data_IF_131612899699
#
_entry.id   IF_131612899699
#
_cell.length_a   1.000
_cell.length_b   1.000
_cell.length_c   1.000
_cell.angle_alpha   90.00
_cell.angle_beta   90.00
_cell.angle_gamma   90.00
#
_symmetry.space_group_name_H-M   'P 1'
#
loop_
_entity.id
_entity.type
_entity.pdbx_description
1 polymer ?
#
# COMPACT_ATOMS: atom_id res chain seq x y z
N UNK A 1 16.31 -32.11 10.06
CA UNK A 1 16.06 -31.11 9.51
C UNK A 1 16.73 -30.93 7.75
N UNK A 2 16.53 -31.64 6.97
CA UNK A 2 17.01 -30.92 5.60
C UNK A 2 17.39 -29.44 5.50
N UNK A 3 18.92 -29.22 5.38
CA UNK A 3 18.79 -27.66 4.99
C UNK A 3 18.44 -27.50 3.78
N UNK A 4 17.15 -26.57 3.45
CA UNK A 4 17.16 -26.15 2.68
C UNK A 4 18.09 -25.37 1.74
N UNK A 5 18.33 -25.41 0.57
CA UNK A 5 19.48 -24.76 -0.13
C UNK A 5 18.75 -23.20 0.05
N UNK A 6 19.93 -22.46 0.61
CA UNK A 6 19.68 -21.07 0.49
C UNK A 6 18.80 -20.75 -0.38
N UNK A 7 19.18 -21.01 -1.71
CA UNK A 7 18.73 -20.55 -2.74
C UNK A 7 17.20 -21.18 -3.23
N UNK A 8 17.17 -22.13 -2.46
CA UNK A 8 15.31 -22.27 -2.01
C UNK A 8 14.23 -21.61 -1.27
N UNK A 9 15.25 -21.12 -0.16
CA UNK A 9 14.63 -20.09 0.96
C UNK A 9 14.49 -18.86 0.36
N UNK A 10 15.37 -17.93 -0.28
CA UNK A 10 15.34 -16.95 -0.68
C UNK A 10 15.03 -16.55 -2.13
N UNK A 11 15.45 -17.28 -2.40
CA UNK A 11 15.43 -16.68 -4.27
C UNK A 11 14.11 -16.24 -4.72
N UNK A 12 12.60 -17.24 -4.20
CA UNK A 12 11.26 -16.59 -5.08
C UNK A 12 11.79 -15.28 -4.29
N UNK A 13 11.42 -14.86 -3.27
CA UNK A 13 11.67 -13.51 -2.36
C UNK A 13 12.91 -12.39 -3.16
N UNK A 14 13.41 -12.93 -3.37
CA UNK A 14 14.63 -11.67 -3.57
C UNK A 14 14.36 -11.54 -5.43
N UNK A 15 14.54 -13.25 -6.37
CA UNK A 15 13.35 -12.20 -7.59
C UNK A 15 12.68 -11.30 -7.62
N UNK A 16 11.32 -11.77 -6.63
CA UNK A 16 10.16 -11.02 -6.53
C UNK A 16 10.34 -9.51 -6.64
N UNK A 17 11.16 -9.45 -5.41
CA UNK A 17 11.64 -8.04 -4.94
C UNK A 17 12.40 -7.36 -6.27
N UNK A 18 13.19 -7.80 -6.78
CA UNK A 18 13.47 -7.67 -7.90
C UNK A 18 12.81 -6.80 -9.29
N UNK A 19 12.12 -7.72 -9.27
CA UNK A 19 11.05 -7.75 -10.26
C UNK A 19 10.13 -6.68 -10.11
N UNK A 20 9.96 -6.09 -8.68
CA UNK A 20 8.89 -5.12 -8.30
C UNK A 20 9.21 -4.01 -8.38
N UNK A 21 10.83 -3.84 -7.95
CA UNK A 21 11.79 -2.80 -8.18
C UNK A 21 11.77 -2.39 -9.76
N UNK A 22 12.12 -3.31 -10.40
CA UNK A 22 12.10 -2.91 -12.38
C UNK A 22 10.77 -2.64 -12.59
N UNK A 23 9.86 -3.33 -11.69
CA UNK A 23 8.76 -2.80 -12.40
C UNK A 23 8.23 -1.43 -12.02
N UNK A 24 8.60 -0.53 -10.99
CA UNK A 24 8.49 0.62 -10.58
C UNK A 24 9.39 1.70 -11.28
N UNK A 25 10.73 1.18 -11.55
CA UNK A 25 11.47 2.23 -12.56
C UNK A 25 10.93 1.91 -13.87
N UNK A 26 10.44 0.80 -15.00
CA UNK A 26 9.58 0.89 -16.32
C UNK A 26 8.49 2.21 -16.03
N UNK A 27 7.84 1.29 -15.12
CA UNK A 27 6.89 2.41 -15.14
C UNK A 27 6.74 4.03 -15.24
N UNK A 28 7.94 4.61 -14.21
CA UNK A 28 8.59 5.31 -14.02
C UNK A 28 8.64 6.43 -15.75
N UNK A 29 9.62 5.07 -15.97
CA UNK A 29 9.89 5.55 -17.74
C UNK A 29 8.55 5.67 -18.74
N UNK A 30 7.96 4.80 -18.60
CA UNK A 30 6.56 4.76 -19.46
C UNK A 30 5.44 6.22 -19.02
N UNK A 31 5.71 6.86 -17.71
CA UNK A 31 4.98 8.38 -17.78
C UNK A 31 4.16 8.40 -16.21
N UNK A 32 4.17 7.22 -15.18
CA UNK A 32 4.26 7.41 -13.93
C UNK A 32 5.10 8.43 -13.08
N UNK A 33 4.44 9.14 -12.20
CA UNK A 33 5.27 9.95 -11.50
C UNK A 33 6.89 9.16 -10.77
N UNK A 34 7.50 10.50 -10.64
CA UNK A 34 8.58 10.16 -10.27
C UNK A 34 8.95 9.73 -8.79
N UNK A 35 9.90 8.86 -8.28
CA UNK A 35 9.33 8.74 -6.90
C UNK A 35 7.83 7.92 -6.70
N UNK A 36 7.06 7.56 -7.40
CA UNK A 36 5.58 7.28 -6.93
C UNK A 36 5.66 5.54 -7.86
N UNK A 37 6.39 4.75 -9.07
CA UNK A 37 6.44 4.33 -9.47
C UNK A 37 5.04 3.42 -9.47
N UNK A 38 5.42 2.56 -8.32
CA UNK A 38 4.42 1.66 -7.83
C UNK A 38 3.55 1.73 -6.55
N UNK A 39 2.77 2.68 -6.16
CA UNK A 39 2.45 3.17 -4.82
C UNK A 39 0.82 2.96 -4.94
N UNK A 40 0.85 1.85 -3.77
CA UNK A 40 -0.45 1.06 -3.73
C UNK A 40 -1.61 2.70 -2.71
N UNK A 41 -1.00 3.17 -1.84
CA UNK A 41 -1.93 4.16 -1.31
C UNK A 41 -2.40 5.55 -2.17
N UNK A 42 -1.30 6.32 -3.25
CA UNK A 42 -1.43 6.80 -3.83
C UNK A 42 -2.37 6.65 -5.24
N UNK A 43 -2.49 5.23 -5.63
CA UNK A 43 -3.35 5.03 -6.50
C UNK A 43 -4.71 4.29 -6.22
N UNK A 44 -4.44 4.15 -5.20
CA UNK A 44 -6.25 3.84 -4.01
C UNK A 44 -6.79 5.18 -3.88
N UNK A 45 -5.76 6.04 -3.55
CA UNK A 45 -6.16 7.46 -3.82
C UNK A 45 -6.86 8.12 -4.65
N UNK A 46 -6.39 8.18 -6.16
CA UNK A 46 -6.46 8.53 -7.51
C UNK A 46 -7.88 7.87 -7.84
N UNK A 47 -8.01 6.65 -7.26
CA UNK A 47 -9.43 5.76 -8.18
C UNK A 47 -10.16 6.09 -6.90
N UNK A 48 -9.93 6.87 -6.31
CA UNK A 48 -11.00 7.39 -4.92
C UNK A 48 -11.44 9.06 -5.59
N UNK A 49 -10.60 9.41 -6.04
CA UNK A 49 -10.75 10.99 -6.75
C UNK A 49 -11.60 10.88 -8.37
N UNK A 50 -10.98 9.71 -8.72
CA UNK A 50 -11.65 8.93 -10.37
C UNK A 50 -13.26 8.88 -10.12
N UNK A 51 -13.54 8.22 -9.56
CA UNK A 51 -14.80 7.82 -8.93
C UNK A 51 -15.77 9.21 -7.88
N UNK A 52 -15.11 10.45 -7.71
CA UNK A 52 -15.57 11.97 -7.43
C UNK A 52 -16.34 11.17 -6.09
N UNK A 53 -15.35 10.25 -5.28
CA UNK A 53 -15.17 10.14 -3.66
C UNK A 53 -14.68 11.57 -2.79
N UNK A 54 -13.75 12.05 -3.63
CA UNK A 54 -13.10 13.54 -2.59
C UNK A 54 -13.39 14.65 -3.51
N UNK A 55 -13.32 16.04 -3.16
CA UNK A 55 -13.84 17.58 -3.14
C UNK A 55 -12.41 18.30 -3.25
N UNK A 56 -11.10 17.60 -2.32
CA UNK A 56 -10.46 18.19 -2.53
C UNK A 56 -8.97 17.65 -3.53
N UNK A 57 -7.96 18.31 -3.74
CA UNK A 57 -7.08 17.96 -4.59
C UNK A 57 -7.45 18.24 -6.12
N UNK A 58 -7.84 19.59 -6.16
CA UNK A 58 -8.03 20.14 -7.23
C UNK A 58 -6.48 21.22 -7.37
N UNK A 59 -6.07 21.55 -8.65
CA UNK A 59 -5.49 23.15 -8.48
C UNK A 59 -6.24 24.00 -7.96
N UNK A 60 -5.14 25.34 -7.40
CA UNK A 60 -5.85 26.18 -6.65
C UNK A 60 -6.62 27.38 -7.24
N UNK A 61 -5.67 27.54 -8.63
CA UNK A 61 -6.02 28.34 -9.63
C UNK A 61 -6.91 28.27 -10.82
N UNK A 62 -7.10 26.42 -11.19
CA UNK A 62 -7.20 26.18 -12.39
C UNK A 62 -8.98 25.85 -11.95
N UNK A 63 -8.99 25.09 -10.89
CA UNK A 63 -9.67 24.35 -10.40
C UNK A 63 -9.93 23.17 -10.66
N UNK A 64 -8.74 22.48 -11.54
CA UNK A 64 -8.82 21.40 -12.16
C UNK A 64 -8.01 20.15 -11.36
N UNK A 65 -9.08 18.65 -11.32
CA UNK A 65 -8.46 18.08 -10.58
C UNK A 65 -7.07 17.32 -10.76
N UNK A 66 -6.24 16.99 -9.66
CA UNK A 66 -4.75 16.67 -10.34
C UNK A 66 -4.66 15.08 -9.01
N UNK A 67 -5.90 15.04 -8.43
CA UNK A 67 -5.59 13.07 -8.02
C UNK A 67 -6.42 12.33 -8.64
N UNK A 68 -6.72 12.70 -9.95
CA UNK A 68 -8.06 11.97 -10.27
C UNK A 68 -7.33 11.00 -11.87
N UNK A 69 -7.73 9.36 -11.33
CA UNK A 69 -7.39 8.86 -12.48
C UNK A 69 -7.65 7.29 -11.92
N UNK A 70 -8.16 6.34 -13.03
CA UNK A 70 -8.03 4.53 -12.62
C UNK A 70 -6.99 4.27 -12.92
N UNK A 71 -6.38 3.60 -11.87
CA UNK A 71 -5.23 3.24 -11.95
C UNK A 71 -5.30 1.64 -12.39
N UNK A 72 -4.58 0.82 -13.42
CA UNK A 72 -4.47 -0.07 -14.06
C UNK A 72 -3.47 -0.89 -13.20
N UNK A 73 -2.82 -0.04 -12.65
CA UNK A 73 -1.61 -1.35 -11.87
C UNK A 73 -2.25 -1.82 -10.42
N UNK A 74 -3.49 -0.87 -9.69
CA UNK A 74 -4.32 -1.84 -8.70
C UNK A 74 -5.03 -3.05 -8.96
N UNK A 75 -5.74 -2.68 -10.24
CA UNK A 75 -6.70 -3.70 -11.04
C UNK A 75 -5.73 -4.98 -11.11
N UNK A 76 -4.68 -4.54 -11.73
CA UNK A 76 -3.48 -5.72 -12.20
C UNK A 76 -3.08 -6.34 -11.29
N UNK A 77 -2.67 -5.40 -10.18
CA UNK A 77 -2.18 -6.65 -8.60
C UNK A 77 -2.77 -7.28 -8.08
N UNK A 78 -4.35 -6.94 -8.25
CA UNK A 78 -5.35 -7.77 -7.45
C UNK A 78 -5.70 -8.84 -8.75
N UNK A 79 -6.33 -8.82 -9.86
CA UNK A 79 -6.52 -9.83 -11.10
C UNK A 79 -5.55 -10.35 -11.25
N UNK A 80 -3.89 -10.04 -11.40
CA UNK A 80 -2.96 -11.36 -11.31
C UNK A 80 -2.56 -12.07 -10.36
N UNK A 81 -2.84 -11.34 -8.76
CA UNK A 81 -2.93 -12.16 -7.52
C UNK A 81 -4.15 -13.62 -7.71
N UNK A 82 -5.43 -12.98 -8.06
CA UNK A 82 -6.50 -14.32 -8.78
C UNK A 82 -6.48 -14.79 -9.86
N UNK A 83 -5.81 -14.78 -10.52
CA UNK A 83 -5.27 -15.69 -11.14
C UNK A 83 -4.37 -16.70 -11.47
N UNK A 84 -3.46 -16.16 -10.44
CA UNK A 84 -2.51 -17.55 -9.95
C UNK A 84 -3.17 -17.96 -8.84
N UNK A 85 -3.85 -17.57 -7.56
CA UNK A 85 -4.76 -18.59 -7.14
C UNK A 85 -5.66 -19.09 -7.74
N UNK A 86 -6.17 -19.10 -8.76
CA UNK A 86 -7.21 -20.11 -9.57
C UNK A 86 -6.15 -21.36 -9.93
N UNK A 87 -5.33 -20.58 -10.64
CA UNK A 87 -4.35 -21.88 -11.58
C UNK A 87 -3.47 -22.60 -10.52
N UNK A 88 -3.25 -22.15 -8.84
CA UNK A 88 -2.70 -23.22 -7.95
C UNK A 88 -3.66 -23.83 -7.09
N UNK A 89 -4.95 -23.53 -7.53
CA UNK A 89 -6.39 -24.39 -7.06
C UNK A 89 -5.78 -23.51 -4.91
N UNK A 90 -5.09 -22.31 -5.14
CA UNK A 90 -5.14 -22.10 -3.82
C UNK A 90 -5.84 -20.44 -3.21
N UNK A 91 -7.05 -20.03 -4.26
CA UNK A 91 -8.22 -19.53 -4.09
C UNK A 91 -9.19 -20.14 -2.99
N UNK A 92 -9.28 -19.31 -1.65
CA UNK A 92 -9.71 -19.54 -0.75
C UNK A 92 -10.38 -18.57 -0.42
N UNK A 93 -12.40 -18.43 -0.50
CA UNK A 93 -13.09 -17.37 0.43
C UNK A 93 -13.16 -17.75 1.50
N UNK A 94 -12.52 -16.97 2.40
CA UNK A 94 -13.00 -16.49 3.74
C UNK A 94 -12.97 -15.40 4.50
N UNK A 95 -13.64 -14.82 5.53
CA UNK A 95 -13.75 -13.68 6.16
C UNK A 95 -14.36 -13.47 7.44
N UNK A 96 -15.07 -12.85 8.19
CA UNK A 96 -15.88 -12.25 8.88
C UNK A 96 -15.24 -11.89 10.42
N UNK A 97 -13.74 -11.85 10.35
CA UNK A 97 -12.97 -11.61 11.19
C UNK A 97 -12.70 -10.24 11.97
N UNK A 98 -13.78 -9.73 12.74
CA UNK A 98 -14.30 -8.09 12.59
C UNK A 98 -14.09 -6.96 11.94
N UNK A 99 -14.46 -7.42 10.90
CA UNK A 99 -15.17 -6.60 9.43
C UNK A 99 -14.99 -4.65 9.49
N UNK A 100 -15.94 -4.25 10.72
CA UNK A 100 -16.04 -3.36 11.12
C UNK A 100 -14.61 -2.66 11.63
N UNK A 101 -14.43 -3.17 12.33
CA UNK A 101 -12.37 -2.92 13.17
C UNK A 101 -11.76 -3.02 11.98
N UNK A 102 -11.34 -3.79 11.10
CA UNK A 102 -10.45 -4.07 10.34
C UNK A 102 -10.80 -2.70 8.59
N UNK A 103 -12.61 -2.21 8.78
CA UNK A 103 -12.71 -1.36 8.20
C UNK A 103 -11.56 0.11 8.74
N UNK A 104 -12.18 0.24 10.07
CA UNK A 104 -11.62 0.98 10.89
C UNK A 104 -10.45 1.59 10.92
N UNK A 105 -9.30 0.44 10.88
CA UNK A 105 -7.69 0.04 11.31
C UNK A 105 -7.33 0.95 9.97
N UNK A 106 -8.28 0.17 8.45
CA UNK A 106 -7.40 0.80 7.34
C UNK A 106 -8.27 2.61 7.33
N UNK A 107 -8.88 2.81 7.31
CA UNK A 107 -8.87 4.54 7.29
C UNK A 107 -7.76 5.35 7.88
N UNK A 108 -7.44 5.01 8.79
CA UNK A 108 -6.60 5.39 9.76
C UNK A 108 -4.87 5.02 9.09
N UNK A 109 -4.88 3.85 8.64
CA UNK A 109 -3.72 3.61 7.69
C UNK A 109 -3.67 4.46 6.55
N UNK A 110 -4.67 4.43 6.16
CA UNK A 110 -4.37 5.47 4.86
C UNK A 110 -4.25 6.38 5.02
N UNK A 111 -4.99 7.30 6.13
CA UNK A 111 -4.58 8.25 6.54
C UNK A 111 -2.98 8.96 6.71
N UNK A 112 -2.43 7.86 7.66
CA UNK A 112 -0.94 8.05 8.12
C UNK A 112 -0.27 7.89 6.53
N UNK A 113 -0.46 6.96 5.49
CA UNK A 113 -0.16 6.71 4.31
C UNK A 113 0.03 8.38 3.91
N UNK A 114 -1.46 8.68 3.42
CA UNK A 114 -1.38 10.43 2.64
C UNK A 114 -0.37 11.36 3.58
N UNK A 115 -0.67 11.44 4.66
CA UNK A 115 0.17 12.23 5.49
C UNK A 115 2.03 11.68 4.60
N UNK A 116 2.50 10.97 4.44
CA UNK A 116 3.73 10.25 4.32
C UNK A 116 4.06 10.48 2.89
N UNK A 117 2.76 10.76 1.93
CA UNK A 117 2.63 10.63 0.92
C UNK A 117 3.13 9.02 0.45
N UNK A 118 2.75 8.19 0.85
CA UNK A 118 3.26 6.89 0.15
C UNK A 118 2.93 5.53 1.14
N UNK A 119 3.08 4.83 0.60
CA UNK A 119 2.24 3.64 0.78
C UNK A 119 4.06 2.68 1.17
N UNK A 120 4.22 2.10 2.29
CA UNK A 120 5.38 0.95 2.92
C UNK A 120 6.17 0.58 1.24
N UNK A 121 5.56 -0.01 0.59
CA UNK A 121 6.21 0.05 -0.99
C UNK A 121 6.90 1.09 -1.22
N UNK A 122 6.19 2.16 -1.69
CA UNK A 122 6.25 3.80 -2.39
C UNK A 122 8.01 4.15 -0.79
N UNK A 123 7.99 3.84 0.12
CA UNK A 123 8.55 4.41 1.07
C UNK A 123 10.22 3.73 0.53
N UNK A 124 10.26 2.55 0.20
CA UNK A 124 11.29 1.80 -0.20
C UNK A 124 11.60 2.49 -1.41
N UNK A 125 10.64 2.26 -2.52
CA UNK A 125 11.02 3.22 -4.40
C UNK A 125 11.67 4.73 -3.69
N UNK A 126 11.28 5.22 -3.24
CA UNK A 126 11.82 6.56 -2.38
C UNK A 126 13.14 6.81 -1.81
N UNK A 127 13.29 5.70 -1.05
CA UNK A 127 14.64 5.95 0.06
C UNK A 127 15.71 5.27 -1.69
N UNK A 128 15.26 4.31 -2.78
CA UNK A 128 15.77 4.16 -4.15
C UNK A 128 16.22 5.13 -5.00
N UNK A 129 15.48 6.38 -4.83
CA UNK A 129 15.55 7.21 -5.45
C UNK A 129 16.24 8.22 -4.76
N UNK A 130 16.87 8.25 -3.62
CA UNK A 130 17.82 8.99 -2.79
C UNK A 130 17.43 9.94 -2.06
N UNK A 131 15.76 9.69 -1.40
CA UNK A 131 14.64 10.95 -0.70
C UNK A 131 15.30 9.90 0.66
N UNK A 132 15.72 11.12 1.26
CA UNK A 132 16.31 10.82 2.70
C UNK A 132 15.14 11.45 3.55
N UNK A 133 13.77 11.88 3.19
CA UNK A 133 12.86 11.63 3.77
C UNK A 133 11.77 10.19 4.54
N UNK A 134 12.10 9.62 3.30
CA UNK A 134 11.79 8.37 3.55
C UNK A 134 12.69 7.50 4.31
N UNK A 135 14.08 7.82 4.59
CA UNK A 135 14.69 6.86 5.66
C UNK A 135 14.31 7.09 6.88
N UNK A 136 13.57 8.85 7.22
CA UNK A 136 12.95 9.15 8.34
C UNK A 136 11.74 8.20 8.61
N UNK A 137 10.50 8.40 7.21
CA UNK A 137 9.59 7.72 7.42
C UNK A 137 9.72 5.52 8.01
N UNK A 138 11.00 5.12 6.84
CA UNK A 138 11.59 4.17 7.56
C UNK A 138 11.44 3.65 9.14
N UNK A 139 12.02 4.56 10.24
CA UNK A 139 12.33 4.32 11.03
C UNK A 139 11.25 4.55 11.70
N UNK A 140 9.79 5.64 11.64
CA UNK A 140 8.93 5.88 11.77
C UNK A 140 8.05 4.09 11.91
N UNK A 141 7.81 3.63 10.18
CA UNK A 141 7.60 2.57 10.00
C UNK A 141 7.91 0.98 11.13
N UNK A 142 9.66 1.23 11.63
CA UNK A 142 10.12 0.23 12.20
C UNK A 142 8.81 0.57 13.52
N UNK A 143 9.46 1.38 13.94
CA UNK A 143 8.40 1.95 15.50
C UNK A 143 7.17 1.40 15.53
N UNK A 144 6.35 2.10 14.49
CA UNK A 144 5.17 1.50 14.62
C UNK A 144 4.68 0.18 14.75
N UNK A 145 5.58 -0.69 13.42
CA UNK A 145 5.38 -2.20 13.63
C UNK A 145 6.12 -2.96 14.77
N UNK A 146 7.02 -2.03 15.78
CA UNK A 146 7.41 -2.98 17.09
C UNK A 146 6.15 -2.53 17.93
N UNK A 147 5.87 -1.55 18.20
CA UNK A 147 4.31 -0.96 18.78
C UNK A 147 3.24 -2.26 18.53
N UNK A 148 3.02 -2.84 17.19
CA UNK A 148 2.08 -3.57 16.84
C UNK A 148 2.50 -4.83 17.66
N UNK A 149 3.63 -5.62 17.66
CA UNK A 149 4.60 -6.65 17.96
C UNK A 149 4.60 -6.93 19.07
N UNK A 150 4.19 -5.88 20.03
CA UNK A 150 4.45 -5.77 21.57
C UNK A 150 2.64 -6.45 22.15
N UNK A 151 1.37 -5.46 20.73
CA UNK A 151 0.05 -6.39 21.09
C UNK A 151 0.18 -7.81 20.67
N UNK A 152 0.83 -8.01 19.28
CA UNK A 152 0.72 -9.06 18.67
C UNK A 152 1.03 -10.48 19.87
N UNK A 153 2.32 -9.75 21.04
CA UNK A 153 2.88 -10.91 21.93
C UNK A 153 2.21 -11.05 23.13
N UNK A 154 0.94 -10.01 23.52
CA UNK A 154 -0.20 -9.83 24.37
C UNK A 154 -1.60 -10.47 24.16
N UNK A 155 -1.57 -11.23 22.72
CA UNK A 155 -3.23 -11.89 22.51
C UNK A 155 -3.89 -11.16 21.56
N UNK A 156 -2.92 -10.21 21.17
CA UNK A 156 -4.30 -8.86 19.77
C UNK A 156 -4.82 -9.95 19.05
N UNK A 157 -5.89 -10.17 18.87
CA UNK A 157 -6.64 -11.24 18.00
C UNK A 157 -7.80 -10.35 17.14
N UNK A 158 -8.26 -10.37 15.72
CA UNK A 158 -9.05 -9.75 15.39
C UNK A 158 -10.16 -11.03 14.95
N UNK A 159 -10.13 -12.04 15.78
CA UNK A 159 -11.21 -13.11 15.53
C UNK A 159 -10.87 -14.08 14.68
N UNK A 160 -11.40 -15.37 14.42
CA UNK A 160 -11.21 -16.07 13.08
C UNK A 160 -11.80 -15.96 11.93
N UNK A 161 -11.64 -15.84 11.17
CA UNK A 161 -12.40 -15.96 9.85
C UNK A 161 -12.96 -17.32 9.48
N UNK A 162 -14.15 -17.67 8.57
CA UNK A 162 -14.58 -18.34 8.03
C UNK A 162 -14.72 -18.31 6.42
N UNK A 163 -15.24 -19.83 6.73
CA UNK A 163 -14.86 -20.42 5.11
C UNK A 163 -16.41 -19.41 4.39
N UNK A 164 -16.53 -18.23 3.17
CA UNK A 164 -17.29 -18.54 2.95
C UNK A 164 -17.98 -18.10 1.30
N UNK A 165 -18.83 -17.70 0.79
CA UNK A 165 -19.15 -18.45 -0.35
C UNK A 165 -18.50 -17.74 -1.78
N UNK A 166 -18.37 -18.65 -3.08
CA UNK A 166 -17.14 -18.24 -4.06
C UNK A 166 -17.85 -16.90 -4.39
N UNK A 167 -18.99 -16.42 -4.70
CA UNK A 167 -18.90 -14.93 -5.15
C UNK A 167 -18.77 -13.93 -3.57
N UNK A 168 -18.60 -14.07 -2.45
CA UNK A 168 -18.28 -12.94 -1.90
C UNK A 168 -16.57 -13.29 -1.85
N UNK A 169 -15.86 -14.10 -2.06
CA UNK A 169 -14.40 -14.04 -2.33
C UNK A 169 -14.19 -13.20 -3.93
N UNK A 170 -14.96 -13.42 -4.73
CA UNK A 170 -14.92 -12.84 -5.95
C UNK A 170 -15.65 -11.25 -5.98
N UNK A 171 -15.97 -10.47 -4.77
CA UNK A 171 -16.41 -9.46 -4.60
C UNK A 171 -15.17 -8.47 -5.41
N UNK A 172 -14.43 -8.08 -4.79
CA UNK A 172 -12.99 -7.59 -5.07
C UNK A 172 -12.42 -7.67 -6.28
N UNK A 173 -11.74 -8.75 -6.50
CA UNK A 173 -11.86 -8.69 -8.13
C UNK A 173 -12.74 -8.41 -9.42
N UNK A 174 -14.39 -9.01 -8.82
CA UNK A 174 -15.22 -8.18 -9.47
C UNK A 174 -14.97 -6.44 -9.87
N UNK A 175 -14.96 -6.19 -8.44
CA UNK A 175 -15.10 -4.59 -8.60
C UNK A 175 -13.50 -3.91 -9.39
N UNK A 176 -13.06 -4.62 -9.41
CA UNK A 176 -11.33 -4.86 -10.23
C UNK A 176 -11.93 -4.74 -11.79
N UNK A 177 -12.34 -5.92 -11.95
CA UNK A 177 -12.51 -6.09 -13.57
C UNK A 177 -13.53 -4.74 -14.23
N UNK A 178 -14.65 -4.69 -13.20
CA UNK A 178 -15.53 -3.35 -13.53
C UNK A 178 -14.76 -1.97 -13.45
N UNK A 179 -13.50 -1.77 -12.59
CA UNK A 179 -13.08 -0.53 -12.83
C UNK A 179 -12.29 -0.57 -14.25
N UNK A 180 -11.94 -1.46 -13.93
CA UNK A 180 -10.68 -1.77 -15.88
C UNK A 180 -11.86 -1.69 -16.69
N UNK A 181 -13.01 -2.17 -16.70
CA UNK A 181 -13.91 -1.72 -18.06
C UNK A 181 -14.33 -0.16 -17.79
N UNK A 182 -14.58 0.31 -16.95
CA UNK A 182 -14.86 1.98 -17.04
C UNK A 182 -13.81 2.91 -17.09
N UNK A 183 -12.51 2.05 -17.09
CA UNK A 183 -10.97 2.75 -17.25
C UNK A 183 -11.04 2.72 -18.99
N UNK A 184 -11.32 1.70 -19.43
CA UNK A 184 -11.66 1.08 -21.06
C UNK A 184 -12.54 2.34 -21.78
N UNK A 185 -13.48 2.46 -21.49
CA UNK A 185 -15.01 2.81 -21.77
C UNK A 185 -15.21 4.75 -21.43
N UNK A 186 -14.13 4.96 -20.57
CA UNK A 186 -14.16 6.15 -20.12
C UNK A 186 -15.52 7.06 -20.08
N UNK A 187 -16.20 6.73 -19.19
CA UNK A 187 -17.51 7.42 -19.73
C UNK A 187 -17.68 8.65 -18.92
N UNK A 188 -18.53 9.46 -19.32
CA UNK A 188 -18.06 11.44 -18.45
C UNK A 188 -18.26 11.47 -17.25
N UNK A 189 -18.91 10.81 -16.54
CA UNK A 189 -19.18 11.31 -14.81
C UNK A 189 -17.23 10.66 -14.37
N UNK A 190 -16.75 9.76 -14.63
CA UNK A 190 -15.64 9.47 -14.03
C UNK A 190 -14.52 10.68 -14.09
N UNK A 191 -13.81 11.44 -13.43
CA UNK A 191 -12.79 12.42 -13.31
C UNK A 191 -11.69 11.98 -13.27
N UNK A 192 -11.42 12.85 -14.80
CA UNK A 192 -9.44 12.77 -15.04
C UNK A 192 -8.63 13.67 -14.67
N UNK A 193 -7.73 13.95 -14.16
CA UNK A 193 -6.17 14.94 -14.15
C UNK A 193 -6.20 15.25 -14.94
N UNK A 194 -5.84 16.57 -15.28
CA UNK A 194 -5.27 17.20 -16.81
C UNK A 194 -4.17 17.70 -16.25
N UNK A 195 -3.69 17.83 -14.52
CA UNK A 195 -1.97 18.16 -14.49
C UNK A 195 -2.22 17.59 -13.19
N UNK A 196 -1.01 17.79 -12.77
CA UNK A 196 -0.39 17.01 -11.35
C UNK A 196 -0.55 15.76 -11.42
N UNK A 197 0.08 14.80 -10.24
CA UNK A 197 0.30 13.90 -10.21
C UNK A 197 -0.65 12.67 -10.94
N UNK A 198 -2.22 13.11 -10.97
CA UNK A 198 -2.90 12.40 -11.64
C UNK A 198 -2.96 11.91 -12.80
N UNK A 199 -2.50 13.08 -13.67
CA UNK A 199 -2.32 13.42 -15.16
C UNK A 199 -1.25 12.52 -15.31
N UNK A 200 -0.12 12.07 -14.26
CA UNK A 200 0.93 11.57 -15.03
C UNK A 200 0.82 9.67 -15.14
N UNK A 201 0.41 9.17 -15.71
CA UNK A 201 0.52 7.53 -15.89
C UNK A 201 0.77 7.18 -17.56
N UNK A 202 1.60 5.91 -17.02
CA UNK A 202 2.44 4.68 -17.67
C UNK A 202 0.69 4.89 -18.77
N UNK A 203 1.54 3.46 -20.43
CA UNK A 203 0.28 3.44 -21.13
C UNK A 203 -0.78 2.61 -20.07
N UNK A 204 -2.37 2.65 -20.32
CA UNK A 204 -3.41 1.71 -19.51
C UNK A 204 -2.62 0.04 -20.09
N UNK A 205 -2.40 -0.67 -21.09
CA UNK A 205 -2.21 -1.69 -21.58
C UNK A 205 -1.05 -2.44 -20.38
N UNK A 206 0.16 -1.46 -20.35
CA UNK A 206 1.79 -1.39 -20.45
C UNK A 206 1.55 -1.94 -18.55
N UNK A 207 0.89 -0.76 -18.04
CA UNK A 207 0.55 -0.66 -16.44
C UNK A 207 -0.36 -2.19 -16.01
N UNK A 208 -1.32 -2.16 -16.56
CA UNK A 208 -1.88 -3.42 -16.03
C UNK A 208 -1.12 -4.91 -16.50
N UNK A 209 -0.34 -4.69 -17.85
CA UNK A 209 0.14 -6.08 -17.90
C UNK A 209 1.42 -6.55 -16.84
N UNK A 210 2.45 -5.38 -16.77
CA UNK A 210 3.79 -5.49 -15.33
C UNK A 210 2.33 -5.54 -13.73
N UNK A 211 1.56 -5.00 -13.83
CA UNK A 211 0.72 -5.26 -12.34
C UNK A 211 0.20 -6.71 -12.37
N UNK A 212 -0.37 -6.99 -13.58
CA UNK A 212 -0.81 -8.74 -13.43
C UNK A 212 0.73 -9.35 -12.93
N UNK A 213 1.85 -9.06 -13.49
CA UNK A 213 2.59 -10.32 -13.17
C UNK A 213 3.43 -9.61 -11.89
N UNK A 214 3.38 -8.78 -11.51
CA UNK A 214 3.35 -8.06 -10.36
C UNK A 214 2.59 -9.02 -9.20
N UNK A 215 1.45 -8.72 -9.52
CA UNK A 215 0.54 -9.32 -8.94
C UNK A 215 0.29 -10.67 -8.33
N UNK A 216 0.96 -11.81 -9.57
CA UNK A 216 1.21 -13.29 -9.96
C UNK A 216 2.32 -13.40 -8.72
N UNK A 217 3.58 -12.86 -8.94
CA UNK A 217 4.92 -12.71 -7.90
C UNK A 217 4.56 -12.65 -6.76
N UNK A 218 3.47 -11.16 -6.45
CA UNK A 218 3.69 -11.06 -4.72
C UNK A 218 2.34 -12.29 -3.98
N UNK A 219 1.89 -12.63 -5.03
CA UNK A 219 0.53 -14.15 -4.55
C UNK A 219 1.95 -14.85 -4.24
N UNK A 220 2.57 -15.67 -4.90
CA UNK A 220 3.49 -16.86 -4.57
C UNK A 220 4.56 -16.82 -3.67
N UNK A 221 5.40 -15.21 -3.79
CA UNK A 221 6.33 -14.57 -2.82
C UNK A 221 5.57 -14.41 -1.10
N UNK A 222 4.47 -14.17 -0.75
CA UNK A 222 3.72 -13.61 -0.05
C UNK A 222 4.38 -12.49 0.06
N UNK A 223 4.44 -11.34 -0.56
CA UNK A 223 5.33 -9.81 -0.82
C UNK A 223 4.31 -9.43 0.31
N UNK A 224 5.49 -9.16 1.32
CA UNK A 224 4.93 -8.04 2.57
C UNK A 224 5.78 -7.50 3.26
N UNK A 225 5.42 -6.04 3.30
CA UNK A 225 6.86 -5.03 3.55
C UNK A 225 6.40 -4.74 5.09
N UNK A 226 5.59 -4.96 5.92
CA UNK A 226 5.44 -5.05 7.32
C UNK A 226 5.89 -6.91 7.73
N UNK A 227 5.36 -7.52 6.95
CA UNK A 227 5.82 -9.16 7.33
C UNK A 227 7.22 -9.01 7.31
N UNK A 228 8.07 -8.35 6.39
CA UNK A 228 9.05 -8.42 6.17
C UNK A 228 10.26 -7.92 7.63
N UNK A 229 9.78 -6.79 8.26
CA UNK A 229 9.91 -6.46 9.89
C UNK A 229 9.67 -7.18 10.91
N UNK A 230 8.17 -7.42 10.56
CA UNK A 230 7.50 -8.42 11.98
C UNK A 230 8.14 -9.45 12.35
N UNK A 231 8.53 -10.58 10.59
CA UNK A 231 8.77 -12.07 11.01
C UNK A 231 10.40 -12.03 11.21
N UNK A 232 11.17 -10.84 11.42
CA UNK A 232 12.61 -10.88 11.45
C UNK A 232 12.59 -10.56 12.87
N UNK A 233 12.45 -9.94 13.42
CA UNK A 233 12.10 -9.54 14.66
C UNK A 233 11.07 -10.55 15.57
N UNK A 234 9.95 -11.06 15.17
CA UNK A 234 9.20 -12.34 16.09
C UNK A 234 10.30 -13.66 15.81
N UNK A 235 10.32 -13.78 14.40
CA UNK A 235 11.22 -15.13 14.42
C UNK A 235 12.15 -15.32 13.57
N UNK A 236 12.96 -14.48 14.15
CA UNK A 236 14.24 -14.67 13.03
C UNK A 236 14.37 -14.67 11.94
N UNK A 237 12.91 -15.15 11.03
CA UNK A 237 12.97 -15.15 9.57
C UNK A 237 13.12 -13.57 8.61
N UNK A 238 14.08 -13.88 7.79
CA UNK A 238 14.63 -12.91 6.84
C UNK A 238 14.25 -12.64 5.23
N UNK A 239 13.25 -13.98 5.49
CA UNK A 239 13.06 -14.12 3.81
C UNK A 239 12.42 -12.79 2.83
N UNK A 240 11.18 -12.15 3.96
CA UNK A 240 10.65 -11.50 3.22
C UNK A 240 11.07 -10.01 2.98
N UNK A 241 12.07 -9.90 4.39
CA UNK A 241 13.35 -8.69 4.44
C UNK A 241 14.30 -8.75 3.33
N UNK A 242 14.60 -9.84 2.95
CA UNK A 242 15.80 -9.84 1.18
C UNK A 242 14.70 -9.55 0.17
N UNK A 243 13.32 -9.85 0.27
CA UNK A 243 12.20 -8.92 -1.21
C UNK A 243 12.13 -7.71 -0.84
N UNK A 244 12.39 -7.20 0.57
CA UNK A 244 12.61 -5.79 0.73
C UNK A 244 13.66 -4.59 0.03
N UNK A 245 14.82 -5.49 0.27
CA UNK A 245 16.23 -5.67 0.22
C UNK A 245 16.02 -4.98 -1.19
N UNK A 246 15.93 -6.16 -1.93
CA UNK A 246 15.98 -6.34 -3.25
C UNK A 246 15.16 -5.57 -3.99
N UNK A 247 14.24 -4.94 -3.74
CA UNK A 247 13.16 -3.72 -4.36
C UNK A 247 14.30 -2.60 -4.42
N UNK A 248 14.84 -1.98 -2.99
CA UNK A 248 15.74 -1.35 -3.12
C UNK A 248 17.11 -0.83 -3.62
N UNK A 249 17.39 -2.53 -4.10
CA UNK A 249 18.70 -2.61 -4.70
C UNK A 249 18.19 -2.28 -6.38
N UNK A 250 17.02 -2.77 -6.65
CA UNK A 250 16.52 -3.11 -8.04
C UNK A 250 16.10 -1.52 -8.71
N UNK A 251 15.73 -0.41 -7.33
CA UNK A 251 14.97 0.64 -7.66
C UNK A 251 16.48 1.54 -7.84
N UNK A 252 17.32 2.13 -7.03
CA UNK A 252 18.69 2.23 -6.91
C UNK A 252 19.75 2.33 -7.86
N UNK A 253 19.85 1.01 -8.24
CA UNK A 253 20.28 0.61 -9.75
C UNK A 253 20.34 1.22 -10.92
N UNK A 254 18.46 1.41 -10.49
CA UNK A 254 17.45 1.41 -11.80
C UNK A 254 17.52 2.83 -12.09
N UNK A 255 17.57 4.04 -10.92
CA UNK A 255 17.88 5.62 -10.53
C UNK A 255 19.30 5.84 -11.21
N UNK A 256 19.94 4.85 -11.01
CA UNK A 256 21.48 5.54 -10.74
C UNK A 256 21.66 5.53 -12.66
N UNK A 257 21.73 4.18 -13.11
CA UNK A 257 21.46 3.95 -14.71
C UNK A 257 20.72 5.06 -15.37
N UNK A 258 19.65 5.91 -15.02
CA UNK A 258 18.88 6.96 -15.30
C UNK A 258 19.19 7.82 -15.25
N UNK A 259 20.47 8.17 -14.37
CA UNK A 259 20.92 9.77 -13.89
C UNK A 259 19.59 10.43 -12.97
N UNK A 260 19.30 9.76 -12.39
CA UNK A 260 18.05 10.26 -11.44
C UNK A 260 17.91 10.28 -10.24
N UNK A 261 19.41 9.81 -9.54
CA UNK A 261 19.45 9.74 -7.98
C UNK A 261 19.81 10.69 -7.43
N UNK A 262 18.96 11.31 -6.54
CA UNK A 262 19.24 12.31 -5.90
C UNK A 262 19.47 12.78 -4.30
N UNK A 263 20.19 12.10 -3.83
CA UNK A 263 20.64 12.03 -2.13
C UNK A 263 20.51 13.33 -1.70
N UNK A 264 19.69 13.85 -1.26
CA UNK A 264 18.37 15.29 -0.60
C UNK A 264 17.51 14.87 0.31
N UNK A 265 17.12 15.69 1.27
CA UNK A 265 16.11 15.99 1.80
C UNK A 265 14.92 16.76 0.90
N UNK A 266 15.54 18.21 0.57
CA UNK A 266 14.62 19.10 -0.49
C UNK A 266 14.64 18.52 -2.00
N UNK A 267 13.71 18.89 -2.27
CA UNK A 267 13.94 18.71 -3.98
C UNK A 267 13.03 17.74 -4.50
N UNK A 268 12.47 16.86 -3.31
CA UNK A 268 12.54 15.42 -3.97
C UNK A 268 11.01 15.48 -4.75
N UNK A 269 11.12 14.86 -5.76
CA UNK A 269 9.09 14.51 -6.83
C UNK A 269 8.26 13.88 -5.49
N UNK A 270 7.29 14.70 -5.05
CA UNK A 270 6.12 14.12 -5.13
C UNK A 270 6.42 13.80 -3.61
N UNK A 271 7.44 14.11 -2.91
CA UNK A 271 7.39 14.33 -1.68
C UNK A 271 7.79 15.61 -0.89
N UNK A 272 7.40 15.72 0.64
CA UNK A 272 7.67 16.73 1.38
C UNK A 272 8.69 16.46 2.26
N UNK A 273 9.66 17.48 2.76
CA UNK A 273 10.61 17.18 3.95
C UNK A 273 9.94 17.30 5.37
N UNK A 274 8.67 17.36 5.75
CA UNK A 274 8.43 17.16 7.27
C UNK A 274 8.54 16.41 8.22
N UNK A 275 9.97 16.23 8.52
CA UNK A 275 10.54 14.56 9.07
C UNK A 275 9.22 14.04 10.57
N UNK A 276 8.84 15.24 10.80
CA UNK A 276 7.96 15.01 11.90
C UNK A 276 6.88 13.78 11.59
N UNK A 277 5.80 14.62 10.23
CA UNK A 277 4.68 14.22 9.58
C UNK A 277 5.33 12.99 8.88
N UNK A 278 6.46 13.00 8.60
CA UNK A 278 6.99 11.47 7.90
C UNK A 278 6.82 10.36 8.91
N UNK A 279 7.99 10.73 9.84
CA UNK A 279 7.94 9.57 10.57
C UNK A 279 6.33 9.07 11.76
N UNK A 280 5.57 10.06 11.99
CA UNK A 280 4.19 9.85 12.85
C UNK A 280 3.44 9.34 11.44
N UNK A 281 3.20 9.55 10.07
CA UNK A 281 2.54 9.06 9.10
C UNK A 281 2.81 7.48 8.97
N UNK A 282 4.27 7.44 8.78
CA UNK A 282 5.09 5.51 8.66
C UNK A 282 4.93 5.22 10.10
N UNK A 283 4.42 5.22 11.71
CA UNK A 283 4.57 5.15 12.29
C UNK A 283 2.87 4.18 12.93
N UNK A 284 2.30 5.13 12.10
CA UNK A 284 0.83 5.28 11.68
C UNK A 284 0.11 3.88 10.89
N UNK A 285 0.78 3.69 9.85
CA UNK A 285 0.92 2.61 8.83
C UNK A 285 1.30 1.39 9.01
N UNK A 286 2.70 1.40 9.97
CA UNK A 286 3.38 0.30 10.47
C UNK A 286 2.29 -0.34 11.92
N UNK A 287 2.11 0.41 12.40
CA UNK A 287 1.48 -0.40 13.44
C UNK A 287 -0.11 -0.71 13.11
N UNK A 288 -0.92 0.05 12.29
CA UNK A 288 -2.54 -0.29 12.12
C UNK A 288 -2.19 -1.51 10.90
N UNK A 289 -0.90 -1.43 10.29
CA UNK A 289 -1.05 -2.60 9.21
C UNK A 289 -0.19 -4.39 10.23
N UNK A 290 0.33 -4.04 10.89
CA UNK A 290 0.52 -5.16 11.92
C UNK A 290 -1.00 -5.95 12.56
N UNK A 291 -1.85 -5.03 13.18
CA UNK A 291 -2.96 -5.26 13.23
C UNK A 291 -4.01 -6.11 12.37
N UNK A 292 -3.99 -5.13 11.20
CA UNK A 292 -4.27 -5.82 9.64
C UNK A 292 -3.88 -7.21 9.10
N UNK A 293 -2.76 -7.49 9.54
CA UNK A 293 -2.28 -9.07 9.34
C UNK A 293 -1.12 -8.85 8.17
N UNK A 294 -1.05 -7.41 7.91
CA UNK A 294 -0.14 -6.95 6.25
C UNK A 294 -0.21 -5.44 5.67
N UNK A 295 0.62 -4.81 5.15
CA UNK A 295 0.87 -3.69 4.58
C UNK A 295 -0.14 -4.24 3.51
N UNK A 296 -0.66 -2.44 3.25
CA UNK A 296 -1.72 -2.21 1.88
C UNK A 296 -1.55 -2.95 0.61
N UNK A 297 -0.46 -3.17 0.15
CA UNK A 297 0.34 -3.76 -0.84
C UNK A 297 -0.60 -5.77 -0.44
N UNK A 298 -0.16 -6.01 0.97
CA UNK A 298 -0.80 -7.17 0.89
C UNK A 298 -2.29 -7.68 1.38
N UNK A 299 -3.12 -6.78 1.13
CA UNK A 299 -4.21 -7.13 1.55
C UNK A 299 -4.75 -6.87 0.07
N UNK A 300 -4.33 -6.10 -0.85
CA UNK A 300 -4.88 -6.13 -2.46
C UNK A 300 -4.40 -7.77 -2.50
N UNK A 301 -3.27 -8.54 -2.32
CA UNK A 301 -3.03 -9.79 -2.79
C UNK A 301 -3.91 -10.56 -2.13
N UNK A 302 -4.29 -10.35 -1.10
CA UNK A 302 -4.90 -11.68 -0.34
C UNK A 302 -6.49 -10.98 -0.40
N UNK A 303 -7.00 -10.46 -0.58
CA UNK A 303 -8.10 -9.94 -1.30
C UNK A 303 -8.63 -10.54 -2.95
N UNK A 304 -7.39 -10.53 -3.78
CA UNK A 304 -7.49 -11.22 -4.97
C UNK A 304 -7.52 -13.09 -4.88
N UNK A 305 -6.92 -13.39 -3.32
CA UNK A 305 -6.22 -14.69 -2.87
C UNK A 305 -8.36 -15.41 -2.56
N UNK A 306 -9.23 -14.27 -2.74
CA UNK A 306 -10.71 -14.41 -1.65
C UNK A 306 -11.21 -13.89 -0.94
N UNK A 307 -9.90 -13.47 -0.04
CA UNK A 307 -10.17 -12.83 1.36
C UNK A 307 -11.03 -11.90 1.62
N UNK A 308 -12.49 -11.59 2.14
CA UNK A 308 -13.10 -10.60 2.15
C UNK A 308 -12.76 -10.00 3.57
N UNK A 309 -11.86 -10.24 4.19
CA UNK A 309 -11.70 -9.26 5.49
C UNK A 309 -10.93 -8.25 4.84
N UNK A 310 -9.52 -8.74 4.17
CA UNK A 310 -9.21 -7.82 2.95
C UNK A 310 -9.86 -6.97 1.98
N UNK A 311 -10.48 -7.49 1.40
CA UNK A 311 -11.84 -6.74 0.60
C UNK A 311 -12.19 -5.57 1.07
N UNK A 312 -12.69 -5.77 3.08
CA UNK A 312 -13.30 -4.74 3.31
C UNK A 312 -11.91 -4.11 4.11
N UNK A 313 -10.68 -4.37 4.21
CA UNK A 313 -9.54 -3.31 4.29
C UNK A 313 -9.63 -2.75 3.00
N UNK A 314 -9.38 -2.84 1.90
CA UNK A 314 -9.35 -2.30 0.40
C UNK A 314 -10.49 -0.87 0.35
N UNK A 315 -11.51 -1.30 0.89
CA UNK A 315 -12.49 -0.55 1.14
C UNK A 315 -11.92 0.75 1.95
N UNK A 316 -11.92 0.06 3.20
CA UNK A 316 -11.47 1.08 3.97
C UNK A 316 -10.53 2.22 3.74
N UNK A 317 -9.57 1.40 2.85
CA UNK A 317 -8.24 2.67 2.11
C UNK A 317 -8.38 3.57 1.75
N UNK A 318 -9.84 3.21 0.47
CA UNK A 318 -10.32 3.95 -0.09
C UNK A 318 -11.07 4.87 0.24
N UNK A 319 -12.12 4.74 1.39
CA UNK A 319 -12.57 5.92 1.98
C UNK A 319 -11.53 6.62 2.95
N UNK A 320 -10.54 5.96 3.67
CA UNK A 320 -9.52 6.49 4.23
C UNK A 320 -8.96 7.77 3.28
N UNK A 321 -8.77 7.63 2.38
CA UNK A 321 -8.17 8.07 0.74
C UNK A 321 -9.28 9.87 0.82
N UNK A 322 -10.56 9.18 0.69
CA UNK A 322 -11.44 10.32 0.71
C UNK A 322 -11.39 10.77 1.69
N UNK A 323 -11.48 10.60 3.04
CA UNK A 323 -11.48 11.33 4.32
C UNK A 323 -10.61 12.13 4.27
N UNK A 324 -9.15 11.87 3.97
CA UNK A 324 -7.81 12.24 3.96
C UNK A 324 -7.92 13.34 2.76
N UNK A 325 -8.37 13.49 1.95
CA UNK A 325 -8.73 14.82 0.50
C UNK A 325 -9.96 15.40 0.82
N UNK A 326 -10.71 15.03 1.51
CA UNK A 326 -11.90 15.98 1.99
C UNK A 326 -12.10 17.14 3.36
N UNK A 327 -10.70 16.82 4.21
CA UNK A 327 -10.68 17.11 5.44
C UNK A 327 -9.33 17.68 4.75
N UNK A 328 -8.78 17.67 4.37
CA UNK A 328 -7.36 18.44 3.93
C UNK A 328 -6.06 18.08 4.75
N UNK A 329 -6.19 16.54 5.42
CA UNK A 329 -5.33 15.75 5.72
C UNK A 329 -4.04 15.06 4.76
N UNK A 330 -4.01 14.83 4.00
CA UNK A 330 -3.37 14.57 2.85
C UNK A 330 -2.37 15.81 2.31
N UNK A 331 -0.72 15.31 2.77
CA UNK A 331 0.30 16.11 2.20
C UNK A 331 0.40 16.16 0.51
N UNK A 332 1.03 17.26 0.33
CA UNK A 332 1.62 17.73 -0.98
C UNK A 332 3.08 17.79 -1.19
N UNK A 333 3.36 18.10 -2.30
CA UNK A 333 5.24 17.73 -2.76
C UNK A 333 5.39 19.41 -1.52
N UNK A 334 4.58 20.43 -1.69
CA UNK A 334 4.88 21.51 -1.04
C UNK A 334 4.66 21.88 0.29
N UNK A 335 4.22 20.54 1.13
CA UNK A 335 4.33 20.33 2.49
C UNK A 335 3.20 19.15 2.89
N UNK A 336 2.91 19.46 4.57
CA UNK A 336 1.70 19.18 5.30
C UNK A 336 0.18 19.15 4.59
N UNK A 337 -0.62 18.56 5.01
CA UNK A 337 -2.00 19.11 4.65
C UNK A 337 -2.59 20.09 5.49
N UNK A 338 -3.73 20.82 4.71
CA UNK A 338 -3.64 22.32 5.33
C UNK A 338 -4.91 21.63 6.86
N UNK A 339 -5.33 20.72 6.79
CA UNK A 339 -6.56 20.56 7.45
C UNK A 339 -6.21 19.99 9.04
N UNK A 340 -6.87 19.36 9.83
CA UNK A 340 -5.92 19.58 11.28
C UNK A 340 -5.69 17.90 10.92
N UNK A 341 -4.37 18.05 10.52
CA UNK A 341 -4.33 16.69 10.52
C UNK A 341 -3.01 16.80 12.04
N UNK A 342 -2.61 17.07 12.52
CA UNK A 342 -2.71 16.87 14.48
C UNK A 342 -3.76 15.97 15.12
N UNK A 343 -4.80 16.52 15.24
CA UNK A 343 -6.24 16.22 15.21
C UNK A 343 -6.23 14.79 14.45
N UNK A 344 -6.06 14.17 13.58
CA UNK A 344 -6.33 13.25 12.77
C UNK A 344 -5.16 12.56 13.19
N UNK A 345 -4.43 12.43 13.40
CA UNK A 345 -2.82 11.96 14.06
C UNK A 345 -3.00 11.26 14.97
N UNK A 346 -3.53 12.23 15.86
CA UNK A 346 -3.40 11.88 17.94
C UNK A 346 -4.95 11.10 17.87
N UNK A 347 -5.83 11.32 17.12
CA UNK A 347 -7.48 10.53 17.21
C UNK A 347 -6.86 9.19 16.26
N UNK A 348 -6.09 9.04 15.21
CA UNK A 348 -5.83 7.49 14.39
C UNK A 348 -5.06 6.82 15.62
N UNK A 349 -3.49 7.06 16.99
CA UNK A 349 -3.08 6.92 17.63
C UNK A 349 -4.13 6.42 18.63
N UNK A 350 -5.17 7.14 19.24
CA UNK A 350 -5.89 6.89 19.88
C UNK A 350 -6.58 5.29 19.88
N UNK A 351 -7.12 5.76 18.43
CA UNK A 351 -8.47 5.04 17.96
C UNK A 351 -7.14 3.26 17.72
N UNK A 352 -6.23 3.46 17.19
CA UNK A 352 -5.46 1.86 17.21
C UNK A 352 -5.05 1.70 18.57
N UNK A 353 -4.59 2.33 19.51
CA UNK A 353 -4.62 2.10 20.90
C UNK A 353 -5.78 1.28 21.53
N UNK A 354 -6.47 1.86 21.71
CA UNK A 354 -8.22 0.93 22.12
C UNK A 354 -8.37 0.33 21.29
N UNK A 355 -8.06 -0.63 19.83
CA UNK A 355 -8.53 -1.13 19.26
C UNK A 355 -7.63 -2.42 19.70
N UNK A 356 -6.65 -2.15 19.71
CA UNK A 356 -5.61 -2.92 20.17
C UNK A 356 -5.47 -3.32 21.96
N UNK A 357 -6.30 -2.66 22.39
CA UNK A 357 -6.29 -3.33 23.94
C UNK A 357 -7.76 -3.54 24.28
N UNK A 358 -8.58 -3.41 23.51
CA UNK A 358 -9.69 -3.82 23.52
C UNK A 358 -10.07 -5.48 22.52
N UNK A 359 -9.17 -5.46 21.43
CA UNK A 359 -9.00 -6.92 21.33
C UNK A 359 -7.71 -8.16 21.40
N UNK A 360 -7.53 -7.50 22.92
CA UNK A 360 -6.34 -8.40 23.21
C UNK A 360 -7.46 -9.92 23.49
N UNK A 361 -7.00 -11.11 23.72
CA UNK A 361 -7.80 -12.16 24.23
C UNK A 361 -6.66 -12.68 25.47
N UNK A 362 -7.35 -12.65 26.40
CA UNK A 362 -7.11 -13.51 27.96
C UNK A 362 -5.95 -14.92 27.28
N UNK A 363 -5.40 -14.87 27.57
CA UNK A 363 -4.31 -16.34 27.30
C UNK A 363 -5.01 -16.95 28.99
N UNK A 364 -5.85 -17.41 28.81
CA UNK A 364 -6.07 -18.63 29.87
C UNK A 364 -4.54 -19.73 30.09
N UNK A 365 -3.71 -18.75 31.09
CA UNK A 365 -2.75 -20.03 30.93
C UNK A 365 -3.40 -20.99 32.30
#
# INVERSE_FOLDING_TARGET
MQQESILKRFGLPVLTGLAVGAAAVVLTLLGNPENMGFCIACFLRDIAGALNLQRAGYDAETGAGIVQYLRPEIMGLVLGSTALAFLRKEFRPKGGSSPATRFLIAVFVMIGALVFLGCPLRMVIRLGGGDLNALVGLVGFICGILIGVVFLNRGFSLKRAYRQSMAEGLMLPGVMVLLLVLAVVSPSFLQRSVSGPGSMAAPLLAALVIALVVGMLAQRSRLCMVGGIRDAVMFRDFRLISAFAAILVAVLVGNLLLGKLNFSFAGQPVAHSDGLWNFLGMAMVGWGSVLLGGCPLRQLILAGEGNTDSAVTVFGFIVGAAIAHNFGLASSADGIGTGPVAVAMVLGFAVLAAISVSNLERIEV
#
